data_IF_227959759439
#
_entry.id   IF_227959759439
#
_cell.length_a   1.000
_cell.length_b   1.000
_cell.length_c   1.000
_cell.angle_alpha   90.00
_cell.angle_beta   90.00
_cell.angle_gamma   90.00
#
_symmetry.space_group_name_H-M   'P 1'
#
loop_
_entity.id
_entity.type
_entity.pdbx_description
1 polymer ?
#
# COMPACT_ATOMS: atom_id res chain seq x y z
N UNK A 1 15.25 -39.52 16.78
CA UNK A 1 14.83 -38.36 17.27
C UNK A 1 14.27 -37.17 16.36
N UNK A 2 13.09 -37.23 16.65
CA UNK A 2 12.92 -36.29 15.60
C UNK A 2 12.88 -34.71 16.12
N UNK A 3 13.79 -34.42 14.61
CA UNK A 3 14.54 -33.25 15.15
C UNK A 3 13.20 -32.17 14.59
N UNK A 4 12.45 -31.70 15.73
CA UNK A 4 11.21 -30.12 16.36
C UNK A 4 12.33 -29.06 15.55
N UNK A 5 12.60 -29.00 14.46
CA UNK A 5 12.86 -27.73 14.27
C UNK A 5 12.11 -26.43 14.50
N UNK A 6 12.95 -25.23 15.51
CA UNK A 6 12.52 -24.04 15.76
C UNK A 6 11.04 -23.91 14.79
N UNK A 7 9.58 -23.64 15.63
CA UNK A 7 8.97 -22.79 14.39
C UNK A 7 9.65 -21.40 14.32
N UNK A 8 10.04 -21.09 13.41
CA UNK A 8 10.23 -19.74 13.12
C UNK A 8 8.84 -18.89 13.05
N UNK A 9 9.26 -18.12 14.15
CA UNK A 9 8.60 -16.75 14.09
C UNK A 9 7.95 -16.13 12.09
N UNK A 10 6.69 -16.44 12.02
CA UNK A 10 6.42 -16.48 10.58
C UNK A 10 6.46 -15.11 11.00
N UNK A 11 7.25 -14.58 9.48
CA UNK A 11 7.40 -13.19 9.18
C UNK A 11 6.10 -12.77 8.84
N UNK A 12 5.81 -11.01 9.28
CA UNK A 12 4.15 -10.69 9.38
C UNK A 12 4.42 -10.59 7.63
N UNK A 13 5.10 -10.43 6.95
CA UNK A 13 4.89 -10.88 5.43
C UNK A 13 3.62 -11.88 5.22
N UNK A 14 3.81 -13.48 6.22
CA UNK A 14 3.32 -14.20 5.83
C UNK A 14 1.52 -14.19 6.50
N UNK A 15 1.45 -12.76 7.03
CA UNK A 15 -0.38 -12.51 7.25
C UNK A 15 -0.87 -12.33 5.92
N UNK A 16 -0.30 -11.99 4.60
CA UNK A 16 -0.55 -11.69 3.38
C UNK A 16 -0.49 -12.40 2.62
N UNK A 17 -0.60 -13.73 2.79
CA UNK A 17 0.08 -14.87 1.39
C UNK A 17 -0.35 -16.38 2.21
N UNK A 18 -1.61 -16.71 1.29
CA UNK A 18 -1.55 -18.48 1.62
C UNK A 18 -0.50 -18.94 1.13
N UNK A 19 0.33 -20.04 1.63
CA UNK A 19 1.40 -21.07 1.65
C UNK A 19 0.38 -22.20 0.93
N UNK A 20 0.41 -22.32 -0.61
CA UNK A 20 -0.27 -23.45 -1.04
C UNK A 20 0.99 -24.45 -1.27
N UNK A 21 1.92 -24.18 -1.81
CA UNK A 21 2.88 -25.46 -2.06
C UNK A 21 4.12 -24.80 -1.51
N UNK A 22 5.30 -25.39 -1.62
CA UNK A 22 6.91 -24.95 -1.14
C UNK A 22 7.67 -23.88 -2.16
N UNK A 23 6.77 -23.60 -3.61
CA UNK A 23 7.56 -22.32 -3.95
C UNK A 23 6.17 -21.74 -4.58
N UNK A 24 5.03 -21.75 -4.05
CA UNK A 24 3.94 -20.68 -4.74
C UNK A 24 3.31 -20.74 -3.50
N UNK A 25 2.64 -19.54 -3.62
CA UNK A 25 1.79 -18.36 -2.67
C UNK A 25 1.03 -17.75 -2.95
N UNK A 26 -0.50 -17.83 -2.74
CA UNK A 26 -1.67 -17.24 -2.98
C UNK A 26 -1.71 -15.75 -2.36
N UNK A 27 -1.51 -14.61 -2.62
CA UNK A 27 -1.58 -13.41 -2.02
C UNK A 27 -3.87 -13.14 -1.42
N UNK A 28 -3.51 -13.15 -0.59
CA UNK A 28 -4.70 -13.58 0.30
C UNK A 28 -5.60 -11.72 -0.03
N UNK A 29 -4.96 -10.87 -0.43
CA UNK A 29 -5.74 -9.61 -1.20
C UNK A 29 -6.54 -9.63 -2.58
N UNK A 30 -5.30 -10.19 -3.38
CA UNK A 30 -5.91 -9.81 -5.12
C UNK A 30 -6.08 -11.62 -5.16
N UNK A 31 -5.89 -12.45 -4.52
CA UNK A 31 -5.93 -13.98 -4.62
C UNK A 31 -5.15 -15.08 -5.80
N UNK A 32 -4.19 -13.95 -6.36
CA UNK A 32 -2.97 -14.10 -7.11
C UNK A 32 -2.02 -15.07 -6.79
N UNK A 33 -1.93 -15.75 -7.83
CA UNK A 33 -0.61 -17.42 -7.42
C UNK A 33 0.53 -16.60 -7.97
N UNK A 34 1.69 -16.33 -6.89
CA UNK A 34 3.01 -16.07 -7.18
C UNK A 34 4.10 -17.29 -7.51
N UNK A 35 4.71 -17.39 -8.38
CA UNK A 35 5.87 -18.79 -8.12
C UNK A 35 6.57 -18.20 -8.00
N UNK A 36 7.73 -18.74 -6.80
CA UNK A 36 8.92 -18.29 -6.16
C UNK A 36 9.80 -19.54 -6.77
N UNK A 37 11.16 -18.87 -7.70
CA UNK A 37 11.95 -19.70 -8.54
C UNK A 37 13.03 -20.18 -7.66
N UNK A 38 13.03 -19.52 -6.28
CA UNK A 38 14.43 -20.17 -5.19
C UNK A 38 13.45 -19.44 -3.47
N UNK A 39 13.95 -20.15 -2.65
CA UNK A 39 13.19 -20.00 -1.53
C UNK A 39 13.80 -18.80 -0.56
N UNK A 40 15.38 -18.61 -1.13
CA UNK A 40 16.09 -17.45 -0.30
C UNK A 40 15.09 -16.21 -0.94
N UNK A 41 14.59 -16.08 -2.52
CA UNK A 41 14.42 -14.97 -2.72
C UNK A 41 12.39 -14.56 -2.77
N UNK A 42 12.21 -15.39 -2.00
CA UNK A 42 11.04 -15.49 -1.59
C UNK A 42 10.23 -14.30 -0.74
N UNK A 43 10.86 -13.19 0.22
CA UNK A 43 10.77 -12.08 0.91
C UNK A 43 10.30 -11.25 -0.42
N UNK A 44 11.87 -10.86 -1.23
CA UNK A 44 11.98 -10.09 -2.57
C UNK A 44 10.61 -9.59 -3.01
N UNK A 45 10.21 -11.60 -3.59
CA UNK A 45 9.17 -11.14 -4.68
C UNK A 45 7.85 -10.97 -3.97
N UNK A 46 7.14 -11.40 -2.69
CA UNK A 46 6.32 -11.02 -1.37
C UNK A 46 6.27 -9.74 -1.56
N UNK A 47 7.18 -8.98 -0.98
CA UNK A 47 7.44 -7.54 -1.08
C UNK A 47 7.55 -7.08 -2.20
N UNK A 48 7.64 -7.13 -3.07
CA UNK A 48 7.55 -6.56 -4.44
C UNK A 48 6.29 -6.72 -4.92
N UNK A 49 5.15 -7.79 -4.92
CA UNK A 49 3.93 -8.27 -5.29
C UNK A 49 2.88 -7.24 -4.30
N UNK A 50 3.53 -7.04 -2.47
CA UNK A 50 2.59 -6.48 -1.90
C UNK A 50 3.09 -4.59 -1.83
N UNK A 51 3.95 -3.92 -2.93
CA UNK A 51 4.06 -2.87 -2.92
C UNK A 51 2.99 -2.56 -4.18
N UNK A 52 2.74 -3.59 -5.03
CA UNK A 52 1.60 -3.21 -6.21
C UNK A 52 0.14 -3.16 -5.46
N UNK A 53 -0.03 -3.89 -4.24
CA UNK A 53 -1.21 -3.50 -3.25
C UNK A 53 -0.37 -2.11 -2.20
N UNK A 54 -0.09 -1.59 -2.66
CA UNK A 54 0.69 0.00 -2.10
C UNK A 54 1.38 -0.54 -0.44
N UNK A 55 1.18 -2.04 -0.27
CA UNK A 55 1.56 -1.93 1.12
C UNK A 55 3.58 -2.31 1.15
N UNK A 56 3.84 -1.40 1.69
CA UNK A 56 5.53 -1.26 1.68
C UNK A 56 5.84 -1.76 2.64
N UNK A 57 6.82 -3.27 2.55
CA UNK A 57 7.84 -3.63 3.46
C UNK A 57 8.92 -2.54 3.26
N UNK A 58 9.00 -1.70 3.75
CA UNK A 58 10.54 -1.36 4.40
C UNK A 58 10.79 -1.54 5.81
N UNK A 59 12.24 -1.81 5.74
CA UNK A 59 12.58 -2.16 7.32
C UNK A 59 12.87 -1.39 8.41
N UNK A 60 11.29 -1.41 9.19
CA UNK A 60 10.56 -0.91 10.06
C UNK A 60 9.95 0.16 10.77
N UNK A 61 9.24 0.27 9.05
CA UNK A 61 7.87 1.75 9.41
C UNK A 61 6.87 1.40 8.28
N UNK A 62 5.58 0.81 9.31
CA UNK A 62 4.34 0.77 7.87
C UNK A 62 3.25 1.89 7.97
N UNK A 63 3.42 2.01 6.80
CA UNK A 63 2.40 3.30 6.59
C UNK A 63 1.97 3.10 5.12
N UNK A 64 0.48 3.02 5.19
CA UNK A 64 0.41 3.81 3.84
C UNK A 64 0.81 5.46 3.24
N UNK A 65 1.18 5.52 2.38
CA UNK A 65 2.26 6.56 2.04
C UNK A 65 1.58 8.17 2.84
N UNK A 66 2.36 8.01 3.78
CA UNK A 66 2.17 9.34 4.78
C UNK A 66 1.75 10.77 4.67
N UNK A 67 2.32 10.67 3.13
CA UNK A 67 2.44 11.68 2.46
C UNK A 67 1.40 12.24 1.73
N UNK A 68 0.45 11.32 1.48
CA UNK A 68 -1.16 10.83 0.50
C UNK A 68 -2.08 11.30 1.58
N UNK A 69 -1.81 11.01 3.27
CA UNK A 69 -3.33 11.08 4.37
C UNK A 69 -3.71 11.93 4.49
N UNK A 70 -3.29 13.68 3.82
CA UNK A 70 -4.30 14.41 4.12
C UNK A 70 -5.18 15.15 3.23
N UNK A 71 -4.55 14.15 1.84
CA UNK A 71 -5.65 14.12 0.36
C UNK A 71 -6.68 13.07 0.22
N UNK A 72 -7.15 12.56 1.48
CA UNK A 72 -8.62 11.64 1.71
C UNK A 72 -8.83 11.86 3.26
N UNK A 73 -10.52 11.37 3.08
CA UNK A 73 -11.14 10.89 4.54
C UNK A 73 -11.47 9.48 4.58
N UNK A 74 -10.70 8.40 4.96
CA UNK A 74 -11.09 7.28 5.33
C UNK A 74 -12.88 7.24 5.79
N UNK A 75 -13.25 5.80 5.02
CA UNK A 75 -14.77 5.54 5.23
C UNK A 75 -14.76 4.60 5.48
N UNK A 76 -16.03 3.49 5.98
CA UNK A 76 -16.20 2.49 6.35
C UNK A 76 -16.48 1.25 5.76
N UNK A 77 -16.26 0.10 5.71
CA UNK A 77 -15.65 -0.91 4.79
C UNK A 77 -14.57 -0.26 3.27
N UNK A 78 -13.34 -0.12 3.93
CA UNK A 78 -12.26 0.16 3.30
C UNK A 78 -12.14 1.02 2.38
N UNK A 79 -12.73 2.17 2.11
CA UNK A 79 -12.92 3.03 1.07
C UNK A 79 -12.30 4.44 1.66
N UNK A 80 -11.65 5.18 0.80
CA UNK A 80 -11.36 6.25 0.73
C UNK A 80 -11.84 7.37 0.38
N UNK A 81 -12.19 8.69 0.52
CA UNK A 81 -13.11 9.86 -0.25
C UNK A 81 -11.90 10.67 -0.63
N UNK A 82 -11.54 10.92 -1.32
CA UNK A 82 -10.80 12.03 -1.85
C UNK A 82 -11.09 13.13 -1.33
N UNK A 83 -10.81 13.85 -0.77
CA UNK A 83 -10.82 15.49 -0.57
C UNK A 83 -11.15 16.50 -1.58
N UNK A 84 -10.27 16.60 -2.29
CA UNK A 84 -10.61 17.45 -3.43
C UNK A 84 -12.01 17.47 -4.68
N UNK A 85 -11.75 16.12 -4.55
CA UNK A 85 -13.22 15.90 -5.84
C UNK A 85 -14.05 15.40 -5.52
N UNK A 86 -13.77 14.48 -3.84
CA UNK A 86 -15.14 13.68 -3.38
C UNK A 86 -15.86 12.22 -3.77
N UNK A 87 -14.29 11.92 -4.64
CA UNK A 87 -14.66 10.68 -5.27
C UNK A 87 -14.28 9.60 -4.28
N UNK A 88 -15.03 8.52 -4.23
CA UNK A 88 -15.12 7.22 -3.20
C UNK A 88 -14.22 5.99 -3.94
N UNK A 89 -13.53 5.97 -3.28
CA UNK A 89 -13.05 4.27 -4.33
C UNK A 89 -12.27 3.39 -3.29
N UNK A 90 -12.38 2.05 -3.38
CA UNK A 90 -11.78 1.02 -2.61
C UNK A 90 -10.50 0.90 -2.37
N UNK A 91 -9.95 1.25 -1.27
CA UNK A 91 -8.39 0.68 -1.48
C UNK A 91 -7.95 -0.50 -1.28
N UNK A 92 -8.57 -1.35 -0.23
CA UNK A 92 -8.06 -2.48 -0.30
C UNK A 92 -8.26 -3.53 -1.50
N UNK A 93 -8.85 -3.20 -2.46
CA UNK A 93 -8.97 -4.05 -3.77
C UNK A 93 -8.14 -3.23 -5.08
N UNK A 94 -7.74 -1.46 -4.63
CA UNK A 94 -7.63 -0.70 -5.42
C UNK A 94 -6.43 0.25 -5.40
N UNK A 95 -6.01 0.05 -4.16
CA UNK A 95 -4.98 1.10 -3.75
C UNK A 95 -4.09 1.73 -4.68
N UNK A 96 -3.35 0.92 -5.63
CA UNK A 96 -3.12 1.80 -6.83
C UNK A 96 -3.37 3.09 -8.31
N UNK A 97 -4.67 2.77 -7.98
CA UNK A 97 -5.45 3.51 -8.20
C UNK A 97 -5.71 4.58 -7.23
N UNK A 98 -6.25 4.24 -6.69
CA UNK A 98 -6.15 5.15 -5.40
C UNK A 98 -5.07 6.70 -5.37
N UNK A 99 -3.92 5.98 -5.08
CA UNK A 99 -2.45 6.84 -5.30
C UNK A 99 -2.33 7.27 -6.18
N UNK A 100 -2.71 6.88 -7.78
CA UNK A 100 -2.59 7.65 -8.73
C UNK A 100 -3.62 8.58 -8.88
N UNK A 101 -4.92 8.60 -8.56
CA UNK A 101 -5.75 9.85 -8.39
C UNK A 101 -5.11 10.50 -7.55
N UNK A 102 -5.51 9.92 -6.12
CA UNK A 102 -4.55 11.64 -5.23
C UNK A 102 -3.31 11.92 -5.71
N UNK A 103 -2.76 11.43 -6.10
CA UNK A 103 -1.41 12.33 -7.02
C UNK A 103 -1.85 13.31 -7.70
N UNK A 104 -2.91 13.00 -8.85
CA UNK A 104 -3.27 13.47 -9.53
C UNK A 104 -3.84 15.04 -8.91
N UNK A 105 -4.48 15.29 -7.61
CA UNK A 105 -4.83 16.19 -7.12
C UNK A 105 -3.86 16.84 -6.15
N UNK A 106 -2.76 15.84 -5.61
CA UNK A 106 -1.58 16.64 -4.72
C UNK A 106 -0.77 17.65 -5.61
N UNK A 107 -0.46 17.33 -6.97
CA UNK A 107 0.17 18.26 -7.69
C UNK A 107 -0.35 18.89 -8.38
N UNK A 108 -1.38 19.12 -8.43
CA UNK A 108 -2.52 20.54 -8.37
C UNK A 108 -2.98 21.10 -7.45
N UNK A 109 -2.71 20.92 -6.52
CA UNK A 109 -3.34 21.96 -5.35
C UNK A 109 -1.49 22.65 -4.86
N UNK A 110 -0.29 21.54 -4.93
CA UNK A 110 1.04 22.60 -4.76
C UNK A 110 0.98 23.66 -5.81
N UNK A 111 0.81 23.36 -7.12
CA UNK A 111 0.92 24.58 -8.47
C UNK A 111 -0.32 25.32 -7.60
N UNK A 112 -1.11 25.64 -6.71
CA UNK A 112 -2.28 26.27 -6.58
C UNK A 112 -1.97 27.42 -5.18
N UNK A 113 -0.83 27.11 -4.95
CA UNK A 113 -0.81 27.14 -2.96
C UNK A 113 0.55 28.82 -3.43
N UNK A 114 1.80 28.41 -5.02
CA UNK A 114 2.48 29.40 -5.58
C UNK A 114 1.72 30.53 -6.17
N UNK A 115 0.71 30.82 -5.90
CA UNK A 115 -0.19 32.03 -6.45
C UNK A 115 -1.17 32.89 -5.12
N UNK A 116 -0.92 32.02 -4.00
CA UNK A 116 -1.69 32.83 -3.28
C UNK A 116 -1.03 33.96 -2.11
N UNK A 117 0.24 33.85 -2.42
CA UNK A 117 1.06 34.76 -1.13
C UNK A 117 0.76 36.23 -2.23
N UNK A 118 -0.19 36.52 -2.77
CA UNK A 118 0.01 37.93 -3.19
C UNK A 118 -1.37 38.79 -3.26
N UNK A 119 -2.05 38.77 -2.11
CA UNK A 119 -3.20 39.65 -1.87
C UNK A 119 -3.47 39.69 -0.49
N UNK A 120 -2.72 40.17 0.37
CA UNK A 120 -3.38 40.34 1.62
C UNK A 120 -2.07 41.72 2.34
N UNK A 121 -2.08 43.07 1.92
CA UNK A 121 -1.91 44.40 2.92
C UNK A 121 -2.17 45.71 1.98
N UNK A 122 -3.75 45.89 1.78
CA UNK A 122 -4.20 47.40 1.85
C UNK A 122 -5.82 47.29 2.81
N UNK A 123 -5.92 47.95 3.54
CA UNK A 123 -5.79 49.21 4.07
C UNK A 123 -5.18 49.68 5.50
#
# INVERSE_FOLDING_TARGET
SVIMTPKKKRSKLWDYFEELKSLLVKCAICKIQIHMPHPSNSPAIMIGHLNRHGIFFNNDTYTLPDDLREYYSELPGYKAKCNDCSKTMPFLTDIIRLRKHLRRHSTRILSRDEGAERSRVQE
#
